data_IF_104936864569
#
_entry.id   IF_104936864569
#
_cell.length_a   1.000
_cell.length_b   1.000
_cell.length_c   1.000
_cell.angle_alpha   90.00
_cell.angle_beta   90.00
_cell.angle_gamma   90.00
#
_symmetry.space_group_name_H-M   'P 1'
#
loop_
_entity.id
_entity.type
_entity.pdbx_description
1 polymer ?
#
# COMPACT_ATOMS: atom_id res chain seq x y z
N UNK A 1 -14.28 -3.61 -4.40
CA UNK A 1 -14.24 -1.98 -3.96
C UNK A 1 -13.93 -1.55 -5.19
N UNK A 2 -14.29 0.10 -5.66
CA UNK A 2 -13.83 0.63 -6.23
C UNK A 2 -11.91 0.41 -6.24
N UNK A 3 -10.89 0.44 -7.44
CA UNK A 3 -9.72 0.93 -7.28
C UNK A 3 -9.42 1.88 -6.74
N UNK A 4 -8.43 2.39 -6.06
CA UNK A 4 -8.11 3.67 -5.56
C UNK A 4 -7.59 4.81 -6.65
N UNK A 5 -6.67 4.37 -7.28
CA UNK A 5 -6.15 4.67 -8.70
C UNK A 5 -5.70 3.95 -9.40
N UNK A 6 -6.21 4.15 -11.24
CA UNK A 6 -6.09 3.49 -12.01
C UNK A 6 -5.33 3.13 -13.00
N UNK A 7 -3.89 3.19 -12.36
CA UNK A 7 -2.43 3.37 -12.96
C UNK A 7 -2.18 2.28 -12.87
N UNK A 8 -2.72 1.57 -11.29
CA UNK A 8 -1.73 0.80 -10.70
C UNK A 8 -3.34 -0.89 -10.08
N UNK A 9 -2.44 -1.84 -10.28
CA UNK A 9 -3.04 -2.84 -9.65
C UNK A 9 -3.31 -3.36 -8.50
N UNK A 10 -4.41 -2.88 -7.70
CA UNK A 10 -4.44 -2.91 -6.14
C UNK A 10 -5.24 -4.10 -6.00
N UNK A 11 -4.59 -4.43 -4.81
CA UNK A 11 -4.95 -6.20 -4.19
C UNK A 11 -4.85 -5.66 -2.94
N UNK A 12 -5.74 -6.81 -2.02
CA UNK A 12 -6.15 -6.93 -0.38
C UNK A 12 -4.90 -7.20 -0.19
N UNK A 13 -4.33 -6.17 0.76
CA UNK A 13 -2.93 -6.31 1.68
C UNK A 13 -2.22 -7.67 1.88
N UNK A 14 -3.89 -8.20 2.34
CA UNK A 14 -3.61 -9.85 3.18
C UNK A 14 -3.84 -11.05 2.32
N UNK A 15 -4.34 -10.53 0.93
CA UNK A 15 -4.05 -11.61 -0.51
C UNK A 15 -2.28 -11.10 -0.86
N UNK A 16 -1.86 -10.67 -0.60
CA UNK A 16 -0.30 -10.01 -1.01
C UNK A 16 0.60 -10.09 -0.13
N UNK A 17 0.99 -11.06 0.80
CA UNK A 17 1.71 -10.99 1.96
C UNK A 17 3.10 -10.64 1.34
N UNK A 18 3.36 -11.77 0.42
CA UNK A 18 4.58 -11.09 -0.18
C UNK A 18 5.27 -10.08 -1.03
N UNK A 19 4.24 -8.75 -0.79
CA UNK A 19 4.88 -7.39 -0.62
C UNK A 19 4.87 -6.87 0.37
N UNK A 20 4.77 -7.73 1.86
CA UNK A 20 4.89 -7.00 2.91
C UNK A 20 5.59 -7.43 3.44
N UNK A 21 6.43 -6.49 4.02
CA UNK A 21 7.54 -7.08 5.10
C UNK A 21 6.74 -7.66 6.47
N UNK A 22 7.35 -8.40 7.00
CA UNK A 22 6.29 -9.42 7.92
C UNK A 22 5.96 -9.01 9.56
N UNK A 23 6.38 -7.47 9.67
CA UNK A 23 5.85 -6.51 10.88
C UNK A 23 4.65 -6.09 10.35
N UNK A 24 4.76 -5.62 8.84
CA UNK A 24 3.10 -5.33 8.43
C UNK A 24 2.75 -6.04 8.36
N UNK A 25 2.60 -7.04 7.61
CA UNK A 25 1.91 -8.24 7.53
C UNK A 25 1.06 -8.74 9.08
N UNK A 26 1.76 -9.07 9.79
CA UNK A 26 1.25 -9.63 10.82
C UNK A 26 0.35 -8.05 11.35
N UNK A 27 1.15 -7.45 11.48
CA UNK A 27 -0.42 -6.06 12.28
C UNK A 27 -1.51 -5.87 11.29
N UNK A 28 -1.38 -6.36 10.45
CA UNK A 28 -2.49 -6.26 9.63
C UNK A 28 -3.35 -7.46 10.12
N UNK A 29 -2.92 -8.70 9.92
CA UNK A 29 -3.92 -9.83 10.54
C UNK A 29 -4.11 -9.77 11.84
N UNK A 30 -3.64 -8.89 12.82
CA UNK A 30 -3.76 -8.50 14.32
C UNK A 30 -5.07 -7.55 13.98
N UNK A 31 -4.82 -6.31 13.28
CA UNK A 31 -5.85 -5.24 13.51
C UNK A 31 -7.56 -5.62 12.89
N UNK A 32 -7.29 -6.53 11.81
CA UNK A 32 -8.26 -7.25 10.77
C UNK A 32 -8.72 -8.77 11.76
N UNK A 33 -8.05 -9.20 12.73
CA UNK A 33 -9.16 -10.19 13.87
C UNK A 33 -9.79 -9.24 15.01
N UNK A 34 -9.38 -7.49 15.03
CA UNK A 34 -9.80 -6.93 16.04
C UNK A 34 -11.17 -6.33 15.06
N UNK A 35 -11.13 -5.74 13.99
CA UNK A 35 -11.85 -4.92 12.65
C UNK A 35 -11.80 -5.85 11.88
N UNK A 36 -12.75 -6.51 11.29
CA UNK A 36 -13.03 -7.52 10.45
C UNK A 36 -13.12 -6.73 8.93
N UNK A 37 -13.48 -5.60 8.96
CA UNK A 37 -13.62 -4.43 7.50
C UNK A 37 -12.01 -3.86 7.49
N UNK A 38 -11.23 -4.22 7.83
CA UNK A 38 -9.59 -4.08 7.60
C UNK A 38 -9.29 -5.23 6.55
N UNK A 39 -9.71 -6.12 6.85
CA UNK A 39 -9.11 -7.39 5.12
C UNK A 39 -9.74 -7.04 4.36
N UNK A 40 -10.74 -6.06 4.28
CA UNK A 40 -11.04 -5.63 2.59
C UNK A 40 -10.61 -4.23 2.53
N UNK A 41 -10.73 -3.28 3.69
CA UNK A 41 -9.82 -1.86 3.08
C UNK A 41 -8.82 -1.69 3.16
N UNK A 42 -7.69 -2.20 3.47
CA UNK A 42 -6.32 -2.50 3.61
C UNK A 42 -5.84 -3.07 1.92
N UNK A 43 -5.24 -1.57 1.35
CA UNK A 43 -4.73 -2.64 -0.28
C UNK A 43 -3.63 -2.06 -0.56
N UNK A 44 -2.94 -3.22 -1.35
CA UNK A 44 -1.39 -3.05 -1.89
C UNK A 44 -1.31 -3.07 -2.92
N UNK A 45 -0.49 -2.34 -3.53
CA UNK A 45 0.07 -2.55 -4.92
C UNK A 45 1.40 -2.69 -5.06
N UNK A 46 2.01 -3.64 -6.21
CA UNK A 46 3.59 -3.78 -6.84
C UNK A 46 4.11 -2.62 -7.40
N UNK A 47 5.30 -1.87 -7.35
CA UNK A 47 5.67 -0.46 -7.75
C UNK A 47 7.29 -0.98 -8.32
N UNK A 48 7.45 -0.59 -9.66
CA UNK A 48 9.03 -0.18 -9.56
C UNK A 48 9.53 -0.09 -9.02
N UNK A 49 10.65 -0.77 -8.13
CA UNK A 49 11.64 0.11 -7.48
C UNK A 49 12.41 1.35 -7.28
N UNK A 50 12.79 1.40 -9.06
CA UNK A 50 13.29 2.81 -9.48
C UNK A 50 12.40 3.84 -9.69
N UNK A 51 10.89 3.85 -8.93
CA UNK A 51 10.30 4.87 -9.20
C UNK A 51 9.65 5.03 -7.85
N UNK A 52 10.21 4.73 -6.64
CA UNK A 52 9.84 4.70 -5.32
C UNK A 52 10.36 6.13 -4.59
N UNK A 53 11.04 6.59 -5.39
CA UNK A 53 10.74 8.13 -5.18
C UNK A 53 9.99 8.99 -5.36
N UNK A 54 9.46 9.62 -3.97
CA UNK A 54 7.53 10.44 -4.51
C UNK A 54 7.71 11.41 -5.30
N UNK A 55 8.18 11.78 -5.36
CA UNK A 55 7.99 12.83 -7.28
C UNK A 55 8.16 11.87 -8.54
N UNK A 56 8.99 11.19 -8.57
CA UNK A 56 8.90 9.85 -9.40
C UNK A 56 7.72 8.98 -9.67
N UNK A 57 7.09 8.53 -8.36
CA UNK A 57 6.03 7.20 -8.40
C UNK A 57 4.52 8.36 -9.13
N UNK A 58 4.87 9.66 -8.00
CA UNK A 58 3.56 10.66 -8.55
C UNK A 58 3.22 11.03 -10.03
N UNK A 59 4.60 11.47 -10.73
CA UNK A 59 4.82 11.67 -12.05
C UNK A 59 4.17 10.13 -12.33
N UNK A 60 4.57 9.31 -12.70
CA UNK A 60 4.59 7.83 -13.09
C UNK A 60 3.44 7.06 -13.00
N UNK A 61 2.78 7.18 -11.85
CA UNK A 61 1.27 6.55 -11.91
C UNK A 61 0.09 7.44 -11.12
N UNK A 62 -0.11 9.11 -11.83
CA UNK A 62 -0.61 10.38 -11.23
C UNK A 62 -1.57 9.59 -10.24
N UNK A 63 -0.39 9.77 -9.36
CA UNK A 63 -1.07 9.74 -7.79
C UNK A 63 -0.92 11.17 -7.09
N UNK A 64 -2.28 11.47 -6.44
CA UNK A 64 -2.08 13.07 -6.26
C UNK A 64 -1.24 12.99 -4.91
N UNK A 65 -0.43 14.05 -4.57
CA UNK A 65 0.85 14.22 -3.77
C UNK A 65 -0.04 14.48 -2.50
N UNK A 66 -1.42 14.93 -2.32
CA UNK A 66 -2.18 15.52 -1.06
C UNK A 66 -2.80 14.17 -0.21
N UNK A 67 -3.07 13.29 -0.73
CA UNK A 67 -3.06 11.85 -0.60
C UNK A 67 -2.26 10.56 -0.29
N UNK A 68 -0.66 11.40 -0.43
CA UNK A 68 0.77 10.47 -1.03
C UNK A 68 1.04 10.65 0.68
N UNK A 69 1.84 9.23 1.39
CA UNK A 69 2.44 9.44 2.22
C UNK A 69 3.55 8.75 2.74
N UNK A 70 4.60 9.10 2.97
CA UNK A 70 5.63 7.90 2.95
C UNK A 70 6.57 7.58 4.79
N UNK A 71 6.54 6.46 4.77
CA UNK A 71 7.12 5.88 6.21
C UNK A 71 8.75 6.05 5.97
N UNK A 72 9.44 7.30 6.78
CA UNK A 72 10.80 7.33 6.76
C UNK A 72 11.69 7.06 7.65
N UNK A 73 11.99 6.21 7.98
CA UNK A 73 13.31 5.57 9.12
C UNK A 73 14.25 6.45 9.29
N UNK A 74 14.30 7.58 10.30
CA UNK A 74 15.26 8.25 10.53
C UNK A 74 16.52 7.93 11.66
N UNK A 75 17.80 7.61 11.58
CA UNK A 75 18.91 6.95 12.52
C UNK A 75 19.39 8.26 13.05
#
# INVERSE_FOLDING_TARGET
MPQPFPTLTWSRALDRPDLLAEPTAAALRAWAAAEPAVADGALVTEIDPALADTAALTAAYDLPLEVSANCVVVL
#
